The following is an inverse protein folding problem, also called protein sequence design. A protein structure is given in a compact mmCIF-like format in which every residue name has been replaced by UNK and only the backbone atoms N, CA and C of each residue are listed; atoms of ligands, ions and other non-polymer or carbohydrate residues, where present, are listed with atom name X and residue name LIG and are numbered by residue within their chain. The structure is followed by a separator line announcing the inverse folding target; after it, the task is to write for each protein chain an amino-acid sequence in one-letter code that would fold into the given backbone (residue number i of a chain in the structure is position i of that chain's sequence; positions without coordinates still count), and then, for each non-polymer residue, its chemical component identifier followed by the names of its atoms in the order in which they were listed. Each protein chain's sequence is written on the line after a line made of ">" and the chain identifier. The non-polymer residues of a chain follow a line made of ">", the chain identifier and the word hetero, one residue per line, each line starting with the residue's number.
data_IF_575440283762
#
_entry.id   IF_575440283762
#
_cell.length_a   1.000
_cell.length_b   1.000
_cell.length_c   1.000
_cell.angle_alpha   90.00
_cell.angle_beta   90.00
_cell.angle_gamma   90.00
#
_symmetry.space_group_name_H-M   'P 1'
#
loop_
_entity.id
_entity.type
_entity.pdbx_description
1 polymer ?
#
# COMPACT_ATOMS: atom_id res chain seq x y z
N UNK A 1 5.25 31.42 -2.58
CA UNK A 1 3.47 31.05 -2.89
C UNK A 1 3.63 29.59 -3.71
N UNK A 2 2.64 28.47 -3.72
CA UNK A 2 2.56 27.19 -4.62
C UNK A 2 2.72 27.33 -5.82
N UNK A 3 3.28 26.55 -6.50
CA UNK A 3 3.17 26.16 -8.12
C UNK A 3 1.86 25.62 -8.53
N UNK A 4 1.14 25.68 -9.39
CA UNK A 4 -0.18 24.82 -9.89
C UNK A 4 0.30 24.32 -11.01
N UNK A 5 -0.03 22.91 -11.17
CA UNK A 5 0.12 22.48 -12.49
C UNK A 5 -1.28 21.39 -13.06
N UNK A 6 -1.65 21.62 -13.66
CA UNK A 6 -2.66 20.93 -14.34
C UNK A 6 -2.15 19.35 -15.14
N UNK A 7 -3.22 18.84 -15.02
CA UNK A 7 -2.63 17.55 -15.67
C UNK A 7 -4.44 17.21 -16.18
N UNK A 8 -4.43 16.82 -16.92
CA UNK A 8 -6.00 16.35 -17.99
C UNK A 8 -6.20 14.53 -16.84
N UNK A 9 -6.97 14.13 -16.16
CA UNK A 9 -7.37 13.25 -15.54
C UNK A 9 -7.75 12.06 -16.81
N UNK A 10 -6.68 10.93 -16.47
CA UNK A 10 -6.92 9.55 -17.34
C UNK A 10 -6.66 8.62 -16.90
N UNK A 11 -7.34 8.71 -15.67
CA UNK A 11 -7.82 7.19 -14.69
C UNK A 11 -6.75 6.52 -14.07
N UNK A 12 -5.48 7.42 -14.03
CA UNK A 12 -3.93 6.71 -13.51
C UNK A 12 -3.94 7.83 -12.23
N UNK A 13 -3.52 7.47 -10.97
CA UNK A 13 -3.43 7.72 -10.14
C UNK A 13 -1.46 8.16 -10.31
N UNK A 14 -0.83 7.13 -10.30
CA UNK A 14 0.64 6.88 -10.76
C UNK A 14 1.39 7.81 -11.32
N UNK A 15 0.74 8.12 -13.15
CA UNK A 15 0.63 9.19 -13.75
C UNK A 15 0.74 10.72 -13.54
N UNK A 16 -0.35 10.71 -12.81
CA UNK A 16 -0.44 12.52 -11.68
C UNK A 16 0.30 12.53 -10.87
N UNK A 17 1.09 11.58 -10.19
CA UNK A 17 1.98 11.49 -9.11
C UNK A 17 3.49 11.71 -10.08
N UNK A 18 3.65 11.11 -11.27
CA UNK A 18 4.97 10.94 -12.00
C UNK A 18 4.93 12.65 -12.39
N UNK A 19 3.81 12.93 -13.40
CA UNK A 19 3.85 14.26 -13.56
C UNK A 19 4.20 15.00 -12.64
N UNK A 20 3.84 14.98 -11.19
CA UNK A 20 3.94 15.98 -10.33
C UNK A 20 5.76 16.15 -10.20
N UNK A 21 6.02 14.81 -9.58
CA UNK A 21 7.52 14.90 -9.48
C UNK A 21 8.46 15.26 -10.73
N UNK A 22 8.58 15.75 -11.87
CA UNK A 22 9.07 16.17 -12.68
C UNK A 22 8.98 17.91 -12.81
N UNK A 23 8.12 18.46 -11.84
CA UNK A 23 8.52 19.84 -11.08
C UNK A 23 8.87 19.75 -9.65
N UNK A 24 9.12 18.83 -9.01
CA UNK A 24 10.51 18.78 -7.86
C UNK A 24 11.52 18.78 -8.19
N UNK A 25 11.77 20.45 -7.21
CA UNK A 25 13.46 20.56 -8.04
C UNK A 25 14.34 20.60 -6.27
N UNK A 26 13.13 20.38 -5.27
CA UNK A 26 14.11 20.10 -3.77
C UNK A 26 14.98 18.99 -3.64
N UNK A 27 15.97 18.81 -2.62
CA UNK A 27 16.66 17.69 -2.51
C UNK A 27 16.13 16.34 -2.16
N UNK A 28 14.97 16.94 -1.17
CA UNK A 28 13.62 15.72 -0.49
C UNK A 28 12.44 16.33 -1.51
N UNK A 29 11.50 14.90 -0.95
CA UNK A 29 10.09 14.79 -1.63
C UNK A 29 9.36 14.71 -0.41
N UNK A 30 7.94 15.53 -0.26
CA UNK A 30 7.35 15.17 0.76
C UNK A 30 5.93 15.11 -0.06
N UNK A 31 5.17 14.15 0.35
CA UNK A 31 4.04 14.04 -0.59
C UNK A 31 2.88 14.13 0.44
N UNK A 32 2.08 14.78 -0.08
CA UNK A 32 0.98 14.51 0.56
C UNK A 32 -0.50 14.88 0.03
N UNK A 33 -1.36 13.98 0.25
CA UNK A 33 -3.12 14.15 -0.07
C UNK A 33 -3.18 15.40 0.22
N UNK A 34 -4.74 15.94 -0.26
CA UNK A 34 -5.30 17.56 -0.20
C UNK A 34 -5.68 16.98 1.23
N UNK A 35 -5.65 16.47 1.68
CA UNK A 35 -6.71 15.87 2.83
C UNK A 35 -5.50 15.37 3.94
N UNK A 36 -4.41 15.67 3.88
CA UNK A 36 -3.19 15.27 4.64
C UNK A 36 -2.45 16.36 5.14
N UNK A 37 -1.67 16.32 6.04
CA UNK A 37 -1.04 17.68 6.88
C UNK A 37 0.11 16.84 7.80
N UNK A 38 1.18 17.50 8.03
CA UNK A 38 2.20 17.47 9.05
C UNK A 38 1.52 18.14 10.29
N UNK A 39 1.53 17.02 11.09
CA UNK A 39 1.38 17.51 12.65
C UNK A 39 2.60 18.72 12.93
N UNK A 40 1.36 19.93 13.67
CA UNK A 40 2.14 20.85 14.24
C UNK A 40 3.18 20.69 15.01
N UNK A 41 3.13 19.31 15.75
CA UNK A 41 4.53 19.33 16.90
C UNK A 41 5.52 18.65 16.74
N UNK A 42 5.40 17.64 15.10
CA UNK A 42 6.32 17.11 14.45
C UNK A 42 7.00 17.77 13.18
N UNK A 43 6.95 18.82 12.88
CA UNK A 43 7.69 19.91 12.03
C UNK A 43 8.83 20.52 12.31
N UNK A 44 9.41 20.24 13.29
CA UNK A 44 11.28 20.16 13.95
C UNK A 44 11.45 18.81 13.40
N UNK A 45 10.94 17.82 13.81
CA UNK A 45 11.22 15.95 13.97
C UNK A 45 11.29 16.04 12.45
N UNK A 46 10.79 16.68 11.22
CA UNK A 46 10.29 16.27 9.49
C UNK A 46 11.46 16.73 8.88
N UNK A 47 12.51 18.59 10.22
CA UNK A 47 13.22 19.08 9.62
C UNK A 47 14.55 18.03 9.73
N UNK A 48 15.06 17.40 11.02
CA UNK A 48 15.81 16.53 11.48
C UNK A 48 15.70 15.57 10.53
N UNK A 49 15.04 15.07 10.01
CA UNK A 49 14.79 13.75 9.14
C UNK A 49 15.57 14.16 7.76
N UNK A 50 15.42 15.21 7.35
CA UNK A 50 16.50 15.46 5.89
C UNK A 50 17.73 15.95 6.51
N UNK A 51 18.60 16.05 7.54
CA UNK A 51 19.88 15.86 7.82
C UNK A 51 20.76 14.63 7.50
N UNK A 52 19.87 13.50 7.54
CA UNK A 52 20.24 12.14 7.43
C UNK A 52 21.02 11.60 5.95
N UNK A 53 22.36 11.18 6.13
CA UNK A 53 23.24 10.99 4.96
C UNK A 53 22.75 9.76 3.93
N UNK A 54 22.63 8.68 5.00
CA UNK A 54 22.57 7.45 4.03
C UNK A 54 20.95 6.84 4.34
N UNK A 55 19.87 7.86 3.99
CA UNK A 55 18.66 7.26 3.68
C UNK A 55 18.06 8.09 2.53
N UNK A 56 17.38 6.68 1.95
CA UNK A 56 16.72 7.27 0.44
C UNK A 56 15.52 7.77 0.52
N UNK A 57 15.00 7.05 1.92
CA UNK A 57 13.45 7.29 2.26
C UNK A 57 12.93 6.69 3.47
N UNK A 58 11.50 7.80 4.37
CA UNK A 58 11.26 7.61 5.69
C UNK A 58 9.53 7.14 5.20
N UNK A 59 9.40 6.24 5.36
CA UNK A 59 8.02 5.95 6.10
C UNK A 59 7.35 6.25 7.30
N UNK A 60 6.61 7.48 7.05
CA UNK A 60 6.08 8.33 8.03
C UNK A 60 4.45 7.63 8.36
N UNK A 61 4.57 8.15 10.38
CA UNK A 61 3.23 7.52 11.02
C UNK A 61 2.48 8.61 10.26
N UNK A 62 0.78 7.68 9.76
CA UNK A 62 -0.11 8.34 9.10
C UNK A 62 -0.99 7.80 10.54
N UNK A 63 -1.99 8.85 10.95
CA UNK A 63 -3.17 9.12 11.86
C UNK A 63 -4.62 9.51 11.20
N UNK A 64 -5.48 8.48 10.88
CA UNK A 64 -6.59 8.66 11.16
C UNK A 64 -7.27 9.86 12.34
N UNK A 65 -7.66 11.03 11.76
CA UNK A 65 -8.07 11.78 12.76
C UNK A 65 -9.70 11.39 12.98
N UNK A 66 -9.75 11.23 14.51
CA UNK A 66 -10.98 10.61 14.40
C UNK A 66 -10.94 9.00 14.85
N UNK A 67 -10.21 8.49 14.62
CA UNK A 67 -10.02 6.76 14.36
C UNK A 67 -8.27 6.27 15.03
N UNK A 68 -8.01 7.25 15.68
CA UNK A 68 -6.86 6.92 16.54
C UNK A 68 -6.56 5.57 16.90
N UNK A 69 -7.72 5.14 17.63
CA UNK A 69 -8.07 3.74 18.27
C UNK A 69 -7.87 2.52 16.94
N UNK A 70 -8.22 2.97 15.61
CA UNK A 70 -7.62 1.91 14.49
C UNK A 70 -6.33 2.01 14.22
N UNK A 71 -5.40 1.79 14.88
CA UNK A 71 -3.77 2.58 14.94
C UNK A 71 -2.85 3.63 14.06
N UNK A 72 -1.59 3.21 13.88
CA UNK A 72 -0.97 3.91 12.68
C UNK A 72 -0.95 2.98 11.68
N UNK A 73 -0.95 3.28 10.38
CA UNK A 73 -0.22 3.15 9.20
C UNK A 73 1.22 3.64 8.75
N UNK A 74 2.18 2.86 8.61
CA UNK A 74 3.42 4.21 8.09
C UNK A 74 3.74 3.78 6.39
N UNK A 75 3.61 5.04 6.00
CA UNK A 75 3.55 4.99 4.39
C UNK A 75 5.07 5.98 4.27
N UNK A 76 5.13 5.41 3.10
CA UNK A 76 6.54 6.19 2.47
C UNK A 76 6.60 7.83 1.89
N UNK A 77 6.16 8.73 2.47
CA UNK A 77 5.32 10.20 2.12
C UNK A 77 6.76 11.14 2.17
N UNK A 78 7.85 10.62 2.49
CA UNK A 78 9.35 11.35 2.65
C UNK A 78 10.18 10.77 1.95
N UNK A 79 10.72 11.04 0.75
CA UNK A 79 11.76 10.71 0.14
C UNK A 79 12.78 11.59 -0.62
N UNK A 80 13.92 10.91 -0.81
CA UNK A 80 15.52 12.08 -2.00
C UNK A 80 14.49 12.30 -3.22
N UNK A 81 14.92 13.08 -3.88
CA UNK A 81 14.52 13.17 -5.33
C UNK A 81 15.49 12.96 -5.89
N UNK A 82 15.16 11.47 -6.05
CA UNK A 82 16.59 10.87 -6.54
C UNK A 82 16.56 10.57 -8.32
N UNK A 83 17.16 10.61 -8.94
CA UNK A 83 17.22 9.95 -11.01
C UNK A 83 16.46 8.91 -11.12
N UNK A 84 15.34 9.02 -11.74
CA UNK A 84 14.31 7.41 -12.07
C UNK A 84 13.57 7.41 -10.91
N UNK A 85 12.95 7.95 -9.69
CA UNK A 85 12.02 7.95 -9.27
C UNK A 85 10.95 8.08 -9.74
N UNK A 86 9.79 7.10 -9.49
CA UNK A 86 8.96 7.08 -10.07
C UNK A 86 7.84 6.29 -9.48
N UNK A 87 6.41 6.43 -9.01
CA UNK A 87 5.06 5.58 -9.14
C UNK A 87 4.67 4.63 -9.94
N UNK A 88 4.62 3.40 -9.83
CA UNK A 88 3.47 2.61 -10.52
C UNK A 88 2.18 1.77 -10.20
N UNK A 89 1.83 1.48 -10.59
CA UNK A 89 0.14 0.73 -10.38
C UNK A 89 -1.14 2.21 -10.26
N UNK A 90 -2.24 2.12 -11.61
CA UNK A 90 -3.21 2.92 -11.81
C UNK A 90 -3.84 3.78 -10.64
N UNK A 91 -3.94 2.70 -9.46
CA UNK A 91 -4.65 2.84 -8.38
C UNK A 91 -3.92 2.03 -7.23
N UNK A 92 -3.80 2.57 -5.99
CA UNK A 92 -2.78 2.28 -4.82
C UNK A 92 -1.43 2.10 -5.64
N UNK A 93 -1.24 3.44 -5.94
CA UNK A 93 -0.04 3.72 -6.60
C UNK A 93 1.09 3.85 -5.68
N UNK A 94 2.54 2.70 -5.88
CA UNK A 94 3.15 2.95 -5.00
C UNK A 94 4.92 3.33 -5.79
N UNK A 95 5.88 3.63 -4.91
CA UNK A 95 6.68 4.02 -4.92
C UNK A 95 7.61 3.33 -4.86
N UNK A 96 7.66 1.84 -3.92
CA UNK A 96 8.46 1.34 -3.96
C UNK A 96 9.76 0.67 -4.51
N UNK A 97 9.14 0.44 -5.56
CA UNK A 97 10.11 -0.52 -7.13
C UNK A 97 11.11 0.99 -7.26
N UNK A 98 11.03 1.66 -7.14
CA UNK A 98 12.13 3.14 -7.63
C UNK A 98 12.26 3.08 -6.61
N UNK A 99 12.07 3.30 -5.20
CA UNK A 99 12.74 3.45 -3.99
C UNK A 99 14.30 2.31 -4.24
N UNK A 100 13.57 1.46 -3.96
CA UNK A 100 14.14 -0.04 -3.90
C UNK A 100 15.33 0.02 -4.60
N UNK A 101 15.32 0.39 -6.50
CA UNK A 101 16.32 1.02 -7.78
C UNK A 101 17.35 1.68 -6.82
N UNK A 102 16.83 3.04 -6.53
CA UNK A 102 17.84 3.61 -5.62
C UNK A 102 18.32 3.27 -4.79
N UNK A 103 17.92 2.61 -3.50
CA UNK A 103 18.47 2.26 -2.56
C UNK A 103 19.85 1.47 -2.72
N UNK A 104 19.54 0.45 -3.59
CA UNK A 104 20.61 -0.21 -3.97
C UNK A 104 22.00 0.49 -4.49
N UNK A 105 21.10 1.08 -5.78
CA UNK A 105 22.42 1.84 -6.63
C UNK A 105 23.39 3.22 -5.55
N UNK A 106 22.27 3.64 -4.45
CA UNK A 106 23.20 4.76 -3.38
C UNK A 106 23.75 4.35 -2.19
N UNK A 107 23.61 2.59 -2.16
CA UNK A 107 24.38 2.24 -0.62
C UNK A 107 23.35 2.86 0.39
N UNK A 108 22.32 3.37 0.01
CA UNK A 108 21.15 4.11 1.24
C UNK A 108 20.12 2.57 1.94
N UNK A 109 19.55 3.40 3.23
CA UNK A 109 18.54 2.82 3.86
C UNK A 109 16.86 3.26 3.64
N UNK A 110 16.45 2.74 3.72
CA UNK A 110 14.49 2.94 3.93
C UNK A 110 14.63 3.02 5.75
N UNK A 111 14.48 3.98 6.15
CA UNK A 111 13.92 4.20 7.47
C UNK A 111 12.60 4.36 7.51
N UNK A 112 12.00 4.16 9.10
CA UNK A 112 10.90 4.76 9.77
C UNK A 112 11.36 6.41 10.46
N UNK A 113 10.63 7.23 10.25
CA UNK A 113 10.33 8.27 10.83
C UNK A 113 9.41 8.72 11.66
N UNK A 114 9.95 9.94 12.82
CA UNK A 114 8.73 9.75 14.12
C UNK A 114 8.21 11.81 13.69
N UNK A 115 8.11 12.20 12.38
CA UNK A 115 7.44 13.27 11.89
C UNK A 115 5.81 12.80 11.83
N UNK A 116 4.71 12.93 12.30
CA UNK A 116 3.32 12.39 12.29
C UNK A 116 2.75 12.93 10.82
N UNK A 117 1.86 12.49 10.39
CA UNK A 117 0.84 12.99 9.02
C UNK A 117 -0.51 12.77 9.75
N UNK A 118 -1.15 13.97 9.60
CA UNK A 118 -2.52 13.73 10.44
C UNK A 118 -3.76 13.77 8.57
N UNK A 119 -4.32 12.53 8.67
CA UNK A 119 -5.24 12.48 7.87
C UNK A 119 -7.01 12.86 8.23
N UNK A 120 -7.64 13.69 7.20
CA UNK A 120 -9.10 14.05 7.40
C UNK A 120 -9.62 13.62 6.73
N UNK A 121 -9.56 12.70 5.84
CA UNK A 121 -10.55 12.08 4.55
C UNK A 121 -11.74 11.68 5.32
N UNK A 122 -11.95 11.45 6.11
CA UNK A 122 -12.44 10.27 7.42
C UNK A 122 -14.07 11.41 7.79
N UNK A 123 -13.66 12.60 7.83
CA UNK A 123 -14.95 13.50 8.40
C UNK A 123 -16.48 13.54 7.09
N UNK A 124 -16.01 12.91 6.67
CA UNK A 124 -17.63 13.17 5.79
C UNK A 124 -17.76 12.10 5.07
N UNK A 125 -18.92 11.31 4.72
CA UNK A 125 -19.84 10.91 4.35
C UNK A 125 -19.32 9.28 3.55
N UNK A 126 -20.65 8.28 3.92
CA UNK A 126 -21.15 7.49 3.10
C UNK A 126 -21.41 7.55 1.84
N UNK A 127 -22.17 8.09 0.99
CA UNK A 127 -22.31 8.77 -0.51
C UNK A 127 -20.95 8.47 -0.94
N UNK A 128 -19.58 9.39 -0.52
CA UNK A 128 -18.51 9.70 -0.99
C UNK A 128 -18.00 7.96 -1.24
N UNK A 129 -18.28 7.39 -0.29
CA UNK A 129 -17.40 6.22 0.04
C UNK A 129 -17.82 5.01 -0.71
N UNK A 130 -19.49 5.14 -1.61
CA UNK A 130 -20.07 4.14 -2.87
C UNK A 130 -18.95 4.49 -4.12
N UNK A 131 -19.20 6.19 -4.07
CA UNK A 131 -18.78 6.46 -5.81
C UNK A 131 -17.02 5.96 -5.76
N UNK A 132 -16.44 5.92 -4.32
CA UNK A 132 -14.92 5.63 -4.67
C UNK A 132 -14.85 4.59 -4.89
N UNK A 133 -15.23 3.27 -3.88
CA UNK A 133 -15.32 1.68 -4.24
C UNK A 133 -15.87 1.28 -5.83
N UNK A 134 -16.74 2.13 -6.35
CA UNK A 134 -16.99 1.80 -7.56
C UNK A 134 -15.98 1.87 -8.61
N UNK A 135 -15.53 4.10 -8.42
CA UNK A 135 -13.95 4.21 -9.41
C UNK A 135 -12.99 3.19 -9.12
N UNK A 136 -12.66 2.96 -8.13
CA UNK A 136 -11.76 1.91 -7.29
C UNK A 136 -11.91 0.62 -7.79
N UNK A 137 -12.86 -0.17 -8.34
CA UNK A 137 -13.10 -1.06 -8.87
C UNK A 137 -13.19 -1.30 -9.99
N UNK A 138 -13.45 0.01 -11.18
CA UNK A 138 -12.97 -0.16 -12.53
C UNK A 138 -11.49 0.39 -12.93
N UNK A 139 -10.54 0.89 -12.25
CA UNK A 139 -9.56 1.15 -12.27
C UNK A 139 -9.20 -0.12 -12.24
N UNK A 140 -9.03 -0.95 -10.88
CA UNK A 140 -8.26 -2.22 -10.88
C UNK A 140 -8.37 -2.73 -11.78
N UNK A 141 -10.08 -3.15 -12.30
CA UNK A 141 -10.57 -4.18 -13.85
C UNK A 141 -9.87 -3.83 -14.42
N UNK A 142 -9.21 -2.65 -15.02
CA UNK A 142 -8.45 -2.00 -16.37
C UNK A 142 -6.59 -2.26 -16.04
N UNK A 143 -6.68 -2.01 -15.05
CA UNK A 143 -4.68 -2.68 -14.73
C UNK A 143 -4.98 -4.25 -14.37
N UNK A 144 -5.92 -4.92 -14.51
CA UNK A 144 -5.66 -6.51 -14.01
C UNK A 144 -5.86 -6.94 -15.47
N UNK A 145 -6.66 -6.03 -16.39
CA UNK A 145 -6.94 -6.71 -18.18
C UNK A 145 -5.08 -6.05 -18.66
N UNK A 146 -4.56 -5.65 -18.28
CA UNK A 146 -3.34 -4.89 -18.61
C UNK A 146 -2.18 -6.15 -18.27
N UNK A 147 -2.25 -6.64 -16.70
CA UNK A 147 -1.66 -7.12 -15.76
C UNK A 147 -2.49 -8.12 -14.95
N UNK A 148 -3.02 -9.06 -15.31
CA UNK A 148 -3.69 -9.96 -15.23
C UNK A 148 -3.24 -11.09 -14.44
N UNK A 149 -1.79 -11.44 -14.14
CA UNK A 149 -1.40 -11.74 -12.96
C UNK A 149 -0.57 -11.42 -11.75
N UNK A 150 -0.72 -9.93 -12.07
CA UNK A 150 -0.15 -9.22 -11.11
C UNK A 150 -0.70 -9.29 -9.56
N UNK A 151 -0.24 -9.88 -8.41
CA UNK A 151 -0.21 -10.49 -7.61
C UNK A 151 -0.93 -9.49 -6.39
N UNK A 152 -0.15 -7.98 -6.29
CA UNK A 152 -0.91 -6.66 -5.64
C UNK A 152 -2.30 -6.00 -6.41
N UNK A 153 -2.46 -6.59 -7.43
CA UNK A 153 -3.77 -6.02 -8.40
C UNK A 153 -5.09 -6.39 -8.36
N UNK A 154 -4.44 -8.24 -8.13
CA UNK A 154 -5.10 -9.16 -7.72
C UNK A 154 -5.85 -9.21 -6.22
N UNK A 155 -5.00 -9.04 -5.59
CA UNK A 155 -5.19 -8.68 -4.06
C UNK A 155 -6.34 -7.36 -3.63
N UNK A 156 -5.67 -6.08 -4.65
CA UNK A 156 -6.26 -5.11 -4.22
C UNK A 156 -7.70 -5.32 -4.74
N UNK A 157 -8.33 -5.99 -6.16
CA UNK A 157 -9.40 -6.23 -6.45
C UNK A 157 -10.33 -6.66 -5.18
N UNK A 158 -9.55 -8.08 -4.69
CA UNK A 158 -10.34 -8.83 -3.62
C UNK A 158 -10.67 -7.79 -2.65
N UNK A 159 -10.05 -6.97 -2.11
CA UNK A 159 -10.61 -5.96 -0.84
C UNK A 159 -11.84 -5.16 -1.01
N UNK A 160 -11.50 -4.59 -2.33
CA UNK A 160 -12.66 -3.30 -3.01
C UNK A 160 -13.95 -4.55 -3.11
N UNK A 161 -13.48 -5.50 -3.85
CA UNK A 161 -14.88 -6.14 -3.89
C UNK A 161 -15.36 -6.88 -2.07
N UNK A 162 -14.60 -7.14 -1.89
CA UNK A 162 -15.22 -7.47 0.18
C UNK A 162 -15.55 -6.18 0.38
N UNK A 163 -14.94 -5.02 0.59
CA UNK A 163 -15.37 -4.20 1.01
C UNK A 163 -17.01 -3.65 0.41
N UNK A 164 -17.10 -3.82 -0.58
CA UNK A 164 -18.60 -3.14 -1.66
C UNK A 164 -19.53 -4.44 -1.05
N UNK A 165 -19.46 -5.48 -0.94
CA UNK A 165 -20.45 -6.61 -0.15
C UNK A 165 -20.48 -7.65 -0.91
N UNK A 166 -19.64 -7.63 -1.93
CA UNK A 166 -19.45 -8.74 -3.13
C UNK A 166 -18.45 -9.82 -2.50
N UNK A 167 -18.57 -10.28 -1.32
CA UNK A 167 -17.76 -10.99 -0.52
C UNK A 167 -17.33 -12.47 -1.33
N UNK A 168 -18.28 -13.18 -2.02
CA UNK A 168 -18.14 -14.30 -2.75
C UNK A 168 -16.42 -13.70 -3.71
N UNK A 169 -16.63 -12.83 -4.74
CA UNK A 169 -15.77 -12.61 -5.71
C UNK A 169 -14.80 -12.45 -4.83
N UNK A 170 -14.91 -10.92 -3.82
CA UNK A 170 -13.30 -10.67 -3.08
C UNK A 170 -12.76 -12.16 -3.24
N UNK A 171 -13.23 -13.06 -2.17
CA UNK A 171 -12.39 -14.53 -2.21
C UNK A 171 -11.95 -14.79 -3.44
N UNK A 172 -12.35 -15.71 -4.64
CA UNK A 172 -12.68 -15.20 -5.62
C UNK A 172 -10.89 -14.86 -6.32
N UNK A 173 -11.06 -13.26 -5.99
CA UNK A 173 -9.81 -12.56 -6.67
C UNK A 173 -8.17 -12.76 -5.47
N UNK A 174 -8.68 -13.14 -3.78
CA UNK A 174 -7.87 -13.16 -3.47
C UNK A 174 -6.96 -14.76 -3.50
N UNK A 175 -7.78 -16.01 -3.41
CA UNK A 175 -7.34 -16.84 -4.08
C UNK A 175 -6.72 -17.27 -5.42
N UNK A 176 -7.03 -16.45 -6.54
CA UNK A 176 -6.12 -15.40 -7.91
C UNK A 176 -4.62 -15.21 -7.25
N UNK A 177 -4.65 -14.39 -6.72
CA UNK A 177 -3.51 -13.57 -6.34
C UNK A 177 -2.37 -14.07 -5.19
N UNK A 178 -3.14 -15.45 -4.29
CA UNK A 178 -2.36 -16.04 -3.65
C UNK A 178 -1.79 -17.44 -4.57
N UNK A 179 -2.69 -18.02 -5.74
CA UNK A 179 -2.30 -18.75 -6.40
C UNK A 179 -0.97 -18.11 -7.71
N UNK A 180 -1.31 -17.01 -7.77
CA UNK A 180 -0.55 -16.17 -8.45
C UNK A 180 0.97 -15.94 -7.91
N UNK A 181 0.75 -15.77 -6.60
CA UNK A 181 2.20 -15.44 -5.48
C UNK A 181 2.89 -16.89 -5.72
N UNK A 182 2.29 -18.35 -6.21
CA UNK A 182 3.12 -19.25 -5.75
C UNK A 182 3.67 -19.75 -7.08
N UNK A 183 3.36 -18.65 -8.19
CA UNK A 183 3.44 -19.23 -9.38
C UNK A 183 4.91 -18.62 -9.70
N UNK A 184 5.24 -16.88 -8.86
CA UNK A 184 6.04 -16.10 -8.95
C UNK A 184 7.28 -16.91 -8.34
N UNK A 185 8.73 -16.59 -8.13
CA UNK A 185 9.80 -17.11 -7.97
C UNK A 185 9.63 -16.02 -6.41
N UNK A 186 10.62 -16.41 -5.54
CA UNK A 186 10.13 -15.78 -4.20
C UNK A 186 10.40 -13.98 -4.32
N UNK A 187 11.52 -14.27 -5.09
CA UNK A 187 12.24 -12.88 -5.14
C UNK A 187 11.61 -11.80 -5.48
N UNK A 188 10.65 -11.97 -6.70
CA UNK A 188 10.04 -11.23 -7.28
C UNK A 188 8.57 -10.68 -6.67
N UNK A 189 7.93 -11.73 -5.64
CA UNK A 189 6.96 -11.25 -4.56
C UNK A 189 8.05 -10.83 -3.17
N UNK A 190 7.47 -9.28 -2.84
CA UNK A 190 7.96 -8.41 -1.61
C UNK A 190 7.28 -9.14 -0.35
N UNK A 191 8.49 -9.68 0.72
CA UNK A 191 7.92 -9.81 1.64
C UNK A 191 6.71 -9.44 2.63
N UNK A 192 6.39 -7.98 2.42
CA UNK A 192 5.20 -7.48 3.04
C UNK A 192 4.31 -7.51 2.00
N UNK A 193 4.45 -7.78 0.87
CA UNK A 193 3.44 -8.47 0.01
C UNK A 193 2.29 -9.72 0.76
N UNK A 194 3.46 -10.78 0.51
CA UNK A 194 2.96 -11.88 1.13
C UNK A 194 2.30 -12.20 2.20
N UNK A 195 2.88 -11.43 3.55
CA UNK A 195 2.48 -10.93 4.55
C UNK A 195 1.23 -10.30 4.47
N UNK A 196 0.59 -9.51 3.78
CA UNK A 196 -0.44 -8.87 3.56
C UNK A 196 -1.69 -9.75 2.91
N UNK A 197 -1.09 -10.23 1.98
CA UNK A 197 -1.97 -11.37 1.05
C UNK A 197 -2.68 -12.35 2.13
N UNK A 198 -1.73 -12.71 2.85
CA UNK A 198 -1.81 -13.84 4.00
C UNK A 198 -2.55 -13.36 4.91
N UNK A 199 -2.26 -12.76 5.38
CA UNK A 199 -3.39 -11.87 6.15
C UNK A 199 -4.77 -12.11 5.98
N UNK A 200 -4.73 -10.77 5.11
CA UNK A 200 -6.11 -10.42 4.22
C UNK A 200 -7.02 -11.87 3.81
N UNK A 201 -6.25 -12.61 3.19
CA UNK A 201 -7.16 -13.81 2.68
C UNK A 201 -7.44 -14.72 3.92
N UNK A 202 -6.71 -15.06 4.58
CA UNK A 202 -7.23 -15.97 5.74
C UNK A 202 -7.82 -15.43 6.86
N UNK A 203 -7.83 -13.58 6.76
CA UNK A 203 -8.46 -13.10 8.01
C UNK A 203 -10.43 -13.37 7.03
N UNK A 204 -10.66 -13.04 6.05
CA UNK A 204 -11.89 -12.96 5.32
C UNK A 204 -12.27 -14.70 5.21
N UNK A 205 -11.59 -15.66 4.77
CA UNK A 205 -12.11 -17.06 4.62
C UNK A 205 -12.65 -17.44 6.46
N UNK A 206 -11.73 -16.91 7.46
CA UNK A 206 -12.37 -16.92 8.77
C UNK A 206 -13.96 -16.55 8.73
N UNK A 207 -13.89 -15.25 8.64
CA UNK A 207 -15.03 -14.21 8.33
C UNK A 207 -16.46 -14.75 7.64
N UNK A 208 -15.96 -16.10 6.79
CA UNK A 208 -16.96 -16.85 6.40
C UNK A 208 -16.88 -18.35 6.43
N UNK A 209 -16.55 -18.19 7.87
CA UNK A 209 -16.41 -19.57 8.27
C UNK A 209 -15.85 -21.27 7.58
N UNK A 210 -14.86 -20.55 6.71
CA UNK A 210 -14.06 -21.46 5.82
C UNK A 210 -12.56 -21.61 6.24
N UNK A 211 -12.50 -22.35 7.46
CA UNK A 211 -11.38 -22.84 8.39
C UNK A 211 -10.48 -23.68 8.15
N UNK A 212 -11.33 -24.53 7.48
CA UNK A 212 -10.55 -25.72 6.41
C UNK A 212 -9.42 -25.23 5.29
N UNK A 213 -9.59 -24.29 5.17
CA UNK A 213 -8.98 -23.63 3.64
C UNK A 213 -8.15 -22.60 4.19
N UNK A 214 -8.58 -21.62 5.55
CA UNK A 214 -7.27 -21.44 6.41
C UNK A 214 -6.30 -22.44 6.50
N UNK A 215 -6.35 -23.32 7.21
CA UNK A 215 -5.46 -24.40 7.68
C UNK A 215 -4.58 -24.89 6.30
N UNK A 216 -5.17 -25.39 5.73
CA UNK A 216 -4.73 -25.60 3.66
C UNK A 216 -3.83 -24.31 3.70
N UNK A 217 -3.99 -23.17 3.62
CA UNK A 217 -3.18 -22.10 3.10
C UNK A 217 -2.13 -22.00 3.97
N UNK A 218 -1.78 -22.20 5.13
CA UNK A 218 -0.80 -21.84 6.66
C UNK A 218 0.22 -23.64 6.36
N UNK A 219 -0.35 -24.61 6.18
CA UNK A 219 0.13 -25.47 6.06
C UNK A 219 0.87 -25.93 4.71
N UNK A 220 0.46 -25.16 3.51
CA UNK A 220 1.12 -25.36 1.96
C UNK A 220 2.96 -25.00 2.26
N UNK A 221 3.53 -26.44 2.05
CA UNK A 221 5.35 -25.99 2.12
C UNK A 221 5.63 -24.59 1.44
N UNK A 222 4.88 -24.22 0.51
CA UNK A 222 5.35 -22.89 -0.40
C UNK A 222 5.44 -21.78 0.83
N UNK A 223 4.70 -21.87 1.80
CA UNK A 223 4.87 -20.46 2.78
C UNK A 223 5.80 -20.87 3.72
N UNK A 224 6.54 -19.98 3.44
CA UNK A 224 8.01 -20.50 4.50
C UNK A 224 7.52 -19.83 5.81
N UNK A 225 8.45 -20.56 6.93
CA UNK A 225 8.58 -20.17 7.87
C UNK A 225 8.88 -18.46 8.50
N UNK A 226 9.62 -17.84 7.60
CA UNK A 226 9.97 -16.79 7.59
C UNK A 226 8.96 -15.34 7.01
N UNK A 227 7.90 -16.42 6.24
CA UNK A 227 6.72 -15.50 6.16
C UNK A 227 5.40 -15.40 6.68
N UNK A 228 6.09 -16.18 7.87
CA UNK A 228 5.10 -15.99 8.92
C UNK A 228 4.73 -14.87 9.98
N UNK A 229 4.14 -14.48 10.40
CA UNK A 229 3.93 -13.64 11.86
C UNK A 229 3.20 -14.07 12.28
N UNK A 230 3.39 -13.71 13.57
CA UNK A 230 2.63 -14.00 14.79
C UNK A 230 0.97 -13.48 14.78
N UNK A 231 0.79 -13.06 14.24
CA UNK A 231 -0.85 -12.56 13.51
C UNK A 231 -1.32 -13.82 12.43
N UNK A 232 -0.47 -14.13 11.54
CA UNK A 232 -0.50 -15.69 10.66
C UNK A 232 -1.05 -16.54 11.97
N UNK A 233 -0.36 -17.15 12.84
CA UNK A 233 -0.22 -17.91 13.91
C UNK A 233 -1.50 -17.99 14.34
N UNK A 234 -2.10 -16.78 14.76
CA UNK A 234 -3.31 -16.80 15.54
C UNK A 234 -4.13 -16.54 14.83
N UNK A 235 -4.42 -16.45 13.58
CA UNK A 235 -5.41 -16.63 12.85
C UNK A 235 -5.82 -18.23 12.34
N UNK A 236 -4.19 -19.24 12.22
CA UNK A 236 -4.23 -20.64 12.02
C UNK A 236 -4.97 -21.08 13.22
N UNK A 237 -4.60 -21.06 14.76
CA UNK A 237 -5.07 -21.16 15.60
C UNK A 237 -6.99 -20.95 16.23
N UNK A 238 -6.93 -20.11 15.56
CA UNK A 238 -8.80 -19.47 15.29
C UNK A 238 -9.65 -20.37 14.30
N UNK A 239 -8.98 -20.88 13.09
CA UNK A 239 -9.39 -21.94 12.46
C UNK A 239 -9.25 -23.38 12.95
N UNK A 240 -8.44 -24.00 13.82
CA UNK A 240 -8.27 -25.13 14.40
C UNK A 240 -9.34 -25.33 15.36
#
# INVERSE_FOLDING_TARGET
>A
GAEVHFRAWDNDFSAARNAALLHARGDWILVLDADEEVSKAHHSNLRALLTQANTIAYRLPLVDVGREDQGVSHVPRLFRNAPRQFYVSRIHEQVYASLEINRETWSMENRFGDAQLLHHGYQTEVVKSRNKVQRNLRLLEQANEEYPNDVNLLMNLGLELWRSGQQGYGIGYYEKSYMAMLQYPYSQTPQELREVLLTQYASHLLTLKQNEDVVTIFNDQAILPKDRTASHYFIQGLAE
#
